data_IF_680945982374
#
_entry.id   IF_680945982374
#
_cell.length_a   1.000
_cell.length_b   1.000
_cell.length_c   1.000
_cell.angle_alpha   90.00
_cell.angle_beta   90.00
_cell.angle_gamma   90.00
#
_symmetry.space_group_name_H-M   'P 1'
#
loop_
_entity.id
_entity.type
_entity.pdbx_description
1 polymer ?
#
# COMPACT_ATOMS: atom_id res chain seq x y z
N UNK A 1 9.36 7.35 -12.81
CA UNK A 1 8.39 6.47 -13.79
C UNK A 1 8.46 5.24 -13.91
N UNK A 2 8.17 4.03 -12.78
CA UNK A 2 8.33 2.69 -13.13
C UNK A 2 7.59 1.73 -12.41
N UNK A 3 6.33 1.83 -12.10
CA UNK A 3 5.55 1.43 -11.25
C UNK A 3 5.31 0.08 -12.24
N UNK A 4 5.54 -1.06 -10.98
CA UNK A 4 5.31 -2.06 -11.56
C UNK A 4 4.20 -2.91 -11.66
N UNK A 5 3.26 -3.85 -12.57
CA UNK A 5 2.13 -4.27 -12.56
C UNK A 5 1.34 -4.80 -10.82
N UNK A 6 2.57 -5.31 -10.27
CA UNK A 6 2.51 -5.11 -9.03
C UNK A 6 1.82 -4.30 -7.97
N UNK A 7 2.86 -3.07 -8.10
CA UNK A 7 2.26 -1.64 -7.46
C UNK A 7 1.04 -1.18 -7.62
N UNK A 8 0.33 -1.19 -8.99
CA UNK A 8 -0.90 -1.25 -9.35
C UNK A 8 -1.63 -2.02 -9.00
N UNK A 9 -1.88 -3.42 -8.48
CA UNK A 9 -2.28 -4.06 -8.15
C UNK A 9 -2.38 -3.68 -7.03
N UNK A 10 -1.86 -3.29 -6.10
CA UNK A 10 -0.98 -3.59 -4.68
C UNK A 10 -2.16 -1.88 -4.35
N UNK A 11 -1.84 -0.82 -5.19
CA UNK A 11 -2.70 0.18 -5.29
C UNK A 11 -4.31 0.02 -5.46
N UNK A 12 -4.48 -0.63 -6.37
CA UNK A 12 -6.00 -1.15 -6.40
C UNK A 12 -6.66 -1.56 -4.99
N UNK A 13 -6.01 -2.56 -4.76
CA UNK A 13 -6.36 -3.15 -3.80
C UNK A 13 -6.28 -2.25 -2.39
N UNK A 14 -5.97 -1.13 -1.86
CA UNK A 14 -5.31 -0.03 -0.53
C UNK A 14 -6.29 0.70 -0.63
N UNK A 15 -6.77 0.85 -2.19
CA UNK A 15 -8.05 2.46 -2.25
C UNK A 15 -9.14 1.88 -2.83
N UNK A 16 -9.60 1.08 -3.78
CA UNK A 16 -10.46 0.23 -4.54
C UNK A 16 -11.24 -1.07 -3.73
N UNK A 17 -10.70 -1.53 -2.74
CA UNK A 17 -10.74 -3.16 -2.44
C UNK A 17 -10.17 -3.01 -1.08
N UNK A 18 -10.12 -1.77 -0.04
CA UNK A 18 -9.35 -2.17 1.51
C UNK A 18 -9.74 -3.52 2.25
N UNK A 19 -10.74 -4.37 2.08
CA UNK A 19 -10.99 -5.61 2.83
C UNK A 19 -10.42 -6.87 1.80
N UNK A 20 -9.75 -6.41 0.97
CA UNK A 20 -8.87 -7.39 0.82
C UNK A 20 -7.05 -7.23 1.55
N UNK A 21 -6.35 -6.44 1.49
CA UNK A 21 -5.51 -5.66 1.56
C UNK A 21 -5.77 -6.07 3.36
N UNK A 22 -6.36 -6.04 3.99
CA UNK A 22 -6.21 -5.83 5.88
C UNK A 22 -5.98 -7.29 6.06
N UNK A 23 -6.93 -8.13 5.72
CA UNK A 23 -6.62 -9.47 6.12
C UNK A 23 -5.10 -10.01 5.81
N UNK A 24 -4.78 -9.70 4.29
CA UNK A 24 -3.20 -10.22 4.40
C UNK A 24 -2.52 -9.55 5.24
N UNK A 25 -2.86 -8.12 5.53
CA UNK A 25 -1.41 -7.32 6.11
C UNK A 25 -1.41 -8.17 7.61
N UNK A 26 -2.66 -8.36 8.34
CA UNK A 26 -2.64 -8.79 9.62
C UNK A 26 -2.28 -10.44 9.57
N UNK A 27 -2.09 -11.09 8.44
CA UNK A 27 -1.91 -12.16 8.36
C UNK A 27 -0.21 -12.24 8.15
N UNK A 28 0.31 -11.55 7.19
CA UNK A 28 1.77 -11.27 7.00
C UNK A 28 2.52 -10.73 8.32
N UNK A 29 2.19 -9.76 9.35
CA UNK A 29 2.42 -8.70 9.83
C UNK A 29 2.41 -8.88 11.03
N UNK A 30 1.33 -10.25 11.45
CA UNK A 30 1.06 -10.90 12.70
C UNK A 30 0.49 -9.76 13.27
N UNK A 31 -0.44 -8.86 12.88
CA UNK A 31 -1.35 -7.77 13.41
C UNK A 31 -2.49 -7.90 13.07
N UNK A 32 -3.57 -7.19 14.04
CA UNK A 32 -4.57 -7.01 14.53
C UNK A 32 -5.41 -5.99 14.13
N UNK A 33 -5.65 -5.50 12.20
CA UNK A 33 -6.12 -3.80 11.89
C UNK A 33 -7.34 -4.86 12.36
N UNK A 34 -8.59 -3.36 12.50
CA UNK A 34 -9.99 -3.62 12.08
C UNK A 34 -10.06 -3.52 10.49
N UNK A 35 -11.25 -4.70 9.90
CA UNK A 35 -11.32 -4.21 8.91
C UNK A 35 -11.82 -2.67 7.81
N UNK A 36 -12.49 -1.99 9.07
CA UNK A 36 -12.54 -0.66 8.23
C UNK A 36 -11.71 0.47 8.70
N UNK A 37 -10.64 -0.17 9.04
CA UNK A 37 -9.45 1.21 9.35
C UNK A 37 -8.96 1.70 8.10
N UNK A 38 -9.53 3.16 8.39
CA UNK A 38 -9.15 4.01 6.96
C UNK A 38 -7.33 3.82 6.50
N UNK A 39 -7.25 3.32 5.74
CA UNK A 39 -5.88 2.73 4.92
C UNK A 39 -5.21 4.72 4.47
N UNK A 40 -4.20 4.91 5.28
CA UNK A 40 -3.69 6.13 4.77
C UNK A 40 -2.23 5.75 3.80
N UNK A 41 -2.42 6.53 2.80
CA UNK A 41 -1.37 5.94 2.07
C UNK A 41 -0.15 6.76 2.17
N UNK A 42 0.89 7.16 2.91
CA UNK A 42 2.21 7.85 2.94
C UNK A 42 3.33 7.88 1.85
N UNK A 43 3.00 8.12 0.99
CA UNK A 43 3.95 8.05 -0.22
C UNK A 43 5.21 7.74 0.58
N UNK A 44 5.84 7.02 0.35
CA UNK A 44 7.10 6.11 0.60
C UNK A 44 8.61 7.44 0.52
N UNK A 45 8.75 7.39 1.61
CA UNK A 45 10.10 8.40 2.00
C UNK A 45 11.00 7.89 1.38
N UNK A 46 10.92 7.35 0.34
CA UNK A 46 11.90 7.04 -0.97
C UNK A 46 11.79 7.65 -1.92
N UNK A 47 10.02 8.52 -2.04
CA UNK A 47 9.59 8.57 -3.67
C UNK A 47 9.45 9.98 -3.15
N UNK A 48 10.08 11.10 -3.47
CA UNK A 48 10.35 12.56 -3.81
C UNK A 48 9.19 12.60 -4.92
N UNK A 49 8.56 13.67 -4.73
CA UNK A 49 7.21 14.01 -5.69
C UNK A 49 7.73 14.02 -7.20
N UNK A 50 8.55 13.66 -7.92
CA UNK A 50 9.44 13.74 -8.98
C UNK A 50 9.74 12.37 -9.28
N UNK A 51 9.41 11.61 -8.61
CA UNK A 51 9.76 9.89 -8.58
C UNK A 51 11.33 9.68 -9.05
N UNK A 52 12.26 10.35 -8.49
CA UNK A 52 13.71 9.76 -7.93
C UNK A 52 13.94 9.14 -7.22
N UNK A 53 14.77 7.80 -7.28
CA UNK A 53 15.18 6.91 -6.31
C UNK A 53 16.67 7.80 -5.66
N UNK A 54 17.20 8.03 -4.66
CA UNK A 54 18.15 8.43 -3.95
C UNK A 54 18.62 6.97 -3.90
N UNK A 55 19.84 7.51 -3.84
CA UNK A 55 20.77 6.16 -4.07
C UNK A 55 21.45 5.76 -2.67
#
# INVERSE_FOLDING_TARGET
MNNTIFDDVFRTMIEKMPYLAIPLINDVFHTSYPEDVKITQLRNEHQQEDGVYLP
#
